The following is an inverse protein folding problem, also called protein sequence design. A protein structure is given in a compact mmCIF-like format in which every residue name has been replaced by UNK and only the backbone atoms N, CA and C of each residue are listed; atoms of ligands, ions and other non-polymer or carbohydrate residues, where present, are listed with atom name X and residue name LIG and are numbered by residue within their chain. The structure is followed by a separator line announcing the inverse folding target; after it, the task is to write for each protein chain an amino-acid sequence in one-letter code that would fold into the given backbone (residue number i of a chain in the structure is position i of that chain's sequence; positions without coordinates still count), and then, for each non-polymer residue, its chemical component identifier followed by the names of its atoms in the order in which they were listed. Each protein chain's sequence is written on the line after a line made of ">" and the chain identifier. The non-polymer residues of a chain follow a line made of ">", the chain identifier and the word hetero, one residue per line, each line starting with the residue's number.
data_IF_520022581269
#
_entry.id   IF_520022581269
#
_cell.length_a   1.000
_cell.length_b   1.000
_cell.length_c   1.000
_cell.angle_alpha   90.00
_cell.angle_beta   90.00
_cell.angle_gamma   90.00
#
_symmetry.space_group_name_H-M   'P 1'
#
loop_
_entity.id
_entity.type
_entity.pdbx_description
1 polymer ?
#
# COMPACT_ATOMS: atom_id res chain seq x y z
N UNK A 1 -14.29 -1.89 -4.89
CA UNK A 1 -14.90 -2.97 -4.87
C UNK A 1 -16.54 -3.48 -4.51
N UNK A 2 -16.63 -3.21 -3.49
CA UNK A 2 -18.49 -3.41 -2.84
C UNK A 2 -19.31 -3.01 -3.29
N UNK A 3 -19.18 -1.59 -3.89
CA UNK A 3 -20.01 -0.61 -4.85
C UNK A 3 -20.67 -1.42 -6.02
N UNK A 4 -19.96 -2.56 -6.41
CA UNK A 4 -20.48 -3.21 -8.05
C UNK A 4 -21.56 -4.38 -7.95
N UNK A 5 -21.39 -4.86 -5.91
CA UNK A 5 -22.31 -6.10 -5.67
C UNK A 5 -23.96 -5.33 -5.73
N UNK A 6 -24.40 -6.40 -6.13
CA UNK A 6 -25.74 -6.81 -5.77
C UNK A 6 -26.05 -6.48 -4.16
N UNK A 7 -27.61 -5.24 -4.19
CA UNK A 7 -28.05 -5.02 -2.55
C UNK A 7 -27.71 -6.45 -1.37
N UNK A 8 -28.29 -7.61 -1.87
CA UNK A 8 -27.95 -8.60 -1.32
C UNK A 8 -26.57 -9.05 -0.68
N UNK A 9 -25.76 -9.19 -2.01
CA UNK A 9 -24.29 -9.92 -1.77
C UNK A 9 -23.11 -8.74 -0.49
N UNK A 10 -23.87 -7.27 -1.05
CA UNK A 10 -23.45 -6.49 -0.81
C UNK A 10 -23.88 -6.39 1.16
N UNK A 11 -24.71 -6.67 1.60
CA UNK A 11 -25.33 -7.07 3.03
C UNK A 11 -24.18 -7.69 3.54
N UNK A 12 -24.59 -8.94 2.81
CA UNK A 12 -23.62 -10.25 3.22
C UNK A 12 -22.48 -9.76 3.57
N UNK A 13 -21.68 -9.41 2.62
CA UNK A 13 -20.39 -9.37 2.61
C UNK A 13 -19.93 -8.38 3.64
N UNK A 14 -21.06 -7.29 3.95
CA UNK A 14 -20.94 -6.24 5.14
C UNK A 14 -20.50 -7.15 6.43
N UNK A 15 -21.69 -7.70 6.42
CA UNK A 15 -21.86 -8.88 7.87
C UNK A 15 -20.39 -9.68 8.01
N UNK A 16 -20.45 -10.70 6.88
CA UNK A 16 -18.93 -11.04 7.17
C UNK A 16 -17.81 -9.87 7.10
N UNK A 17 -17.28 -9.22 6.23
CA UNK A 17 -16.48 -7.74 6.75
C UNK A 17 -16.64 -7.70 8.24
N UNK A 18 -17.88 -6.96 8.86
CA UNK A 18 -17.44 -7.03 10.46
C UNK A 18 -17.16 -7.73 11.48
N UNK A 19 -17.23 -9.51 10.71
CA UNK A 19 -16.64 -10.09 11.37
C UNK A 19 -15.61 -10.73 11.78
N UNK A 20 -15.03 -10.30 10.58
CA UNK A 20 -13.55 -10.08 9.93
C UNK A 20 -12.78 -9.41 10.78
N UNK A 21 -13.14 -8.33 10.91
CA UNK A 21 -12.78 -7.04 11.36
C UNK A 21 -12.75 -7.00 12.95
N UNK A 22 -13.70 -8.19 13.67
CA UNK A 22 -13.63 -8.47 14.84
C UNK A 22 -12.75 -8.95 15.22
N UNK A 23 -11.93 -10.28 14.06
CA UNK A 23 -11.75 -11.56 14.43
C UNK A 23 -10.04 -10.49 14.40
N UNK A 24 -9.44 -9.79 13.77
CA UNK A 24 -8.34 -8.91 13.51
C UNK A 24 -7.90 -8.35 14.74
N UNK A 25 -9.05 -7.46 15.03
CA UNK A 25 -8.31 -6.16 16.20
C UNK A 25 -8.55 -7.79 17.80
N UNK A 26 -9.37 -8.39 17.84
CA UNK A 26 -9.57 -9.25 19.33
C UNK A 26 -8.10 -10.33 19.07
N UNK A 27 -7.51 -11.14 18.15
CA UNK A 27 -6.32 -11.57 17.60
C UNK A 27 -5.17 -11.02 18.16
N UNK A 28 -5.19 -9.75 17.25
CA UNK A 28 -4.31 -8.28 17.59
C UNK A 28 -3.75 -8.41 19.14
N UNK A 29 -4.95 -8.71 19.81
CA UNK A 29 -4.57 -8.72 21.42
C UNK A 29 -3.31 -9.47 21.79
N UNK A 30 -2.63 -10.85 21.50
CA UNK A 30 -2.59 -11.99 21.12
C UNK A 30 -0.75 -11.68 20.96
N UNK A 31 -0.48 -10.60 20.01
CA UNK A 31 0.73 -10.17 19.56
C UNK A 31 1.74 -9.96 20.39
N UNK A 32 2.61 -10.44 20.90
CA UNK A 32 3.78 -9.98 21.88
C UNK A 32 4.42 -8.13 21.40
N UNK A 33 5.03 -8.33 20.50
CA UNK A 33 5.71 -7.40 19.73
C UNK A 33 5.27 -7.15 18.47
N UNK A 34 4.48 -5.92 18.07
CA UNK A 34 4.80 -5.09 17.14
C UNK A 34 5.63 -4.50 16.17
N UNK A 35 6.12 -4.44 14.50
CA UNK A 35 7.32 -3.86 14.47
C UNK A 35 6.48 -3.45 12.99
N UNK A 36 6.80 -2.16 12.76
CA UNK A 36 6.48 -1.51 11.44
C UNK A 36 7.73 -1.29 10.95
N UNK A 37 7.13 -1.00 9.22
CA UNK A 37 7.89 -1.22 8.22
C UNK A 37 8.42 0.63 8.18
N UNK A 38 7.64 1.40 8.98
CA UNK A 38 7.56 3.02 8.41
C UNK A 38 6.79 3.43 9.74
N UNK A 39 6.90 4.52 9.95
CA UNK A 39 6.25 5.58 10.83
C UNK A 39 4.61 5.49 10.59
N UNK A 40 4.54 5.23 8.96
CA UNK A 40 2.75 5.79 8.37
C UNK A 40 2.77 3.66 9.06
N UNK A 41 3.21 3.17 8.87
CA UNK A 41 2.25 1.40 9.18
C UNK A 41 2.21 1.61 10.52
N UNK A 42 3.43 2.23 11.57
CA UNK A 42 2.90 2.26 13.08
C UNK A 42 1.76 3.11 13.42
N UNK A 43 1.45 4.36 12.89
CA UNK A 43 0.40 4.59 13.07
C UNK A 43 -0.49 4.11 13.09
N UNK A 44 -0.65 3.20 11.90
CA UNK A 44 -1.82 2.69 11.49
C UNK A 44 -2.26 1.31 12.48
N UNK A 45 -1.27 0.59 12.82
CA UNK A 45 -1.14 -0.31 14.20
C UNK A 45 -2.00 0.44 15.35
N UNK A 46 -1.58 1.54 15.86
CA UNK A 46 -1.84 2.53 16.88
C UNK A 46 -3.17 2.91 16.56
N UNK A 47 -3.81 3.54 15.38
CA UNK A 47 -5.21 3.81 14.94
C UNK A 47 -6.44 2.45 14.83
N UNK A 48 -5.75 1.02 14.57
CA UNK A 48 -6.75 0.16 14.41
C UNK A 48 -6.51 -1.00 15.74
N UNK A 49 -5.70 -0.70 16.30
CA UNK A 49 -5.51 -1.89 17.45
C UNK A 49 -5.46 -0.89 18.44
N UNK A 50 -4.89 -0.06 18.44
CA UNK A 50 -4.50 0.80 19.90
C UNK A 50 -3.13 0.43 20.43
N UNK A 51 -2.29 -0.35 19.85
CA UNK A 51 -0.85 -1.13 20.13
C UNK A 51 -0.18 0.01 19.51
N UNK A 52 1.03 0.26 20.01
CA UNK A 52 2.24 0.36 19.38
C UNK A 52 2.99 -0.59 19.28
N UNK A 53 4.17 0.14 18.10
CA UNK A 53 4.99 -1.04 17.00
C UNK A 53 6.48 -0.07 16.95
N UNK A 54 7.15 -0.73 17.01
CA UNK A 54 8.95 -0.43 17.17
C UNK A 54 8.97 -0.40 15.70
N UNK A 55 9.52 1.08 14.87
CA UNK A 55 9.45 0.85 13.40
C UNK A 55 11.17 0.78 13.19
N UNK A 56 10.98 -0.64 12.35
CA UNK A 56 12.41 -0.88 11.66
C UNK A 56 12.52 -1.14 10.28
N UNK A 57 12.79 0.29 9.62
CA UNK A 57 12.97 0.62 8.34
C UNK A 57 13.45 -0.22 7.23
N UNK A 58 12.83 -0.84 6.20
CA UNK A 58 13.49 -2.12 5.49
C UNK A 58 14.59 -1.68 4.77
N UNK A 59 15.52 -2.29 5.08
CA UNK A 59 17.13 -2.00 4.58
C UNK A 59 16.68 -2.71 2.94
N UNK A 60 18.17 -1.59 2.41
CA UNK A 60 18.02 -1.97 0.89
C UNK A 60 19.45 -2.36 0.47
N UNK A 61 19.85 -3.00 -0.31
CA UNK A 61 20.90 -3.89 -0.62
C UNK A 61 21.57 -2.60 -1.37
N UNK A 62 23.06 -1.95 -0.85
CA UNK A 62 23.89 -1.20 -1.27
C UNK A 62 24.80 -0.95 -2.03
N UNK A 63 24.68 -2.93 -1.63
CA UNK A 63 26.11 -3.03 -2.93
C UNK A 63 25.79 -3.34 -4.42
N UNK A 64 24.64 -3.47 -4.14
CA UNK A 64 23.64 -4.34 -5.43
C UNK A 64 23.54 -2.95 -6.38
N UNK A 65 22.23 -2.17 -5.00
CA UNK A 65 21.78 -1.01 -5.56
C UNK A 65 22.68 0.37 -5.33
N UNK A 66 23.34 0.95 -6.65
CA UNK A 66 24.18 1.79 -6.48
C UNK A 66 23.91 3.04 -7.77
N UNK A 67 23.53 4.90 -7.24
CA UNK A 67 23.33 5.16 -7.97
C UNK A 67 24.01 5.61 -9.11
N UNK A 68 23.46 5.37 -10.74
CA UNK A 68 23.91 5.54 -11.81
C UNK A 68 24.34 6.71 -12.28
N UNK A 69 25.25 6.88 -13.44
CA UNK A 69 26.08 8.16 -13.71
C UNK A 69 24.58 8.57 -14.73
N UNK A 70 24.45 9.74 -14.40
CA UNK A 70 23.04 10.57 -15.55
C UNK A 70 21.87 10.48 -14.69
N UNK A 71 21.05 11.81 -15.32
CA UNK A 71 19.67 12.14 -15.10
C UNK A 71 18.85 11.41 -16.53
N UNK A 72 17.99 10.28 -16.49
CA UNK A 72 17.25 10.47 -17.53
C UNK A 72 16.55 11.24 -18.02
N UNK A 73 15.93 12.34 -18.99
CA UNK A 73 15.01 13.31 -19.52
C UNK A 73 13.77 12.37 -19.49
N UNK A 74 13.48 11.99 -18.37
CA UNK A 74 11.80 10.97 -18.21
C UNK A 74 11.64 10.84 -16.86
N UNK A 75 10.12 10.39 -16.37
CA UNK A 75 9.71 10.50 -14.96
C UNK A 75 9.65 9.28 -15.44
N UNK A 76 10.09 8.27 -13.81
CA UNK A 76 9.82 6.52 -14.41
C UNK A 76 9.08 6.17 -13.43
N UNK A 77 8.23 4.90 -13.48
CA UNK A 77 7.06 4.12 -12.68
C UNK A 77 7.63 3.14 -12.78
N UNK A 78 8.15 2.37 -11.34
CA UNK A 78 8.30 0.84 -11.44
C UNK A 78 7.49 0.58 -10.23
N UNK A 79 6.38 -0.66 -11.02
CA UNK A 79 5.95 -1.05 -9.66
C UNK A 79 4.93 -2.42 -11.00
N UNK A 80 4.69 -3.62 -10.18
CA UNK A 80 3.66 -4.40 -10.55
C UNK A 80 2.50 -3.53 -10.86
N UNK A 81 1.83 -3.90 -12.16
CA UNK A 81 0.60 -2.85 -12.63
C UNK A 81 -0.68 -3.97 -11.93
N UNK A 82 -0.78 -3.14 -10.81
CA UNK A 82 -2.28 -3.66 -10.04
C UNK A 82 -2.85 -2.68 -9.84
N UNK A 83 -4.38 -2.56 -9.75
CA UNK A 83 -5.46 -1.42 -9.50
C UNK A 83 -5.09 -0.39 -8.48
N UNK A 84 -4.05 -1.18 -7.12
CA UNK A 84 -3.93 -0.60 -6.02
C UNK A 84 -3.25 0.56 -6.04
N UNK A 85 -2.01 0.04 -6.79
CA UNK A 85 -0.78 1.22 -7.41
C UNK A 85 -0.89 1.90 -8.02
N UNK A 86 -2.30 2.39 -8.96
CA UNK A 86 -3.03 3.66 -9.64
C UNK A 86 -1.67 4.24 -10.90
N UNK A 87 -1.41 3.21 -11.15
CA UNK A 87 -0.25 4.18 -12.53
C UNK A 87 -1.18 4.36 -13.99
N UNK A 88 -2.35 4.31 -13.76
CA UNK A 88 -3.68 4.80 -14.26
C UNK A 88 -3.87 6.16 -14.63
N UNK A 89 -3.43 6.60 -13.38
CA UNK A 89 -3.44 7.77 -12.57
C UNK A 89 -2.48 8.58 -13.36
N UNK A 90 -0.72 8.67 -13.01
CA UNK A 90 0.36 8.86 -13.56
C UNK A 90 0.32 8.82 -15.47
N UNK A 91 -0.60 7.94 -15.78
CA UNK A 91 -0.36 8.01 -17.21
C UNK A 91 -1.10 9.33 -17.82
N UNK A 92 -2.85 9.31 -16.98
CA UNK A 92 -3.56 9.97 -17.33
C UNK A 92 -2.95 11.78 -17.49
N UNK A 93 -2.29 12.16 -15.84
CA UNK A 93 -1.93 13.40 -15.96
C UNK A 93 -0.28 13.19 -16.74
N UNK A 94 -0.09 12.25 -16.62
CA UNK A 94 1.82 12.73 -18.00
C UNK A 94 0.78 12.98 -19.62
N UNK A 95 -0.11 12.62 -20.07
CA UNK A 95 -0.67 12.69 -21.32
C UNK A 95 -1.12 14.06 -21.15
N UNK A 96 -1.65 14.60 -19.96
CA UNK A 96 -2.26 15.91 -19.76
C UNK A 96 -1.10 16.87 -19.65
N UNK A 97 0.02 16.70 -19.38
CA UNK A 97 1.30 17.50 -19.00
C UNK A 97 2.38 17.07 -20.05
N UNK A 98 2.08 16.57 -20.99
CA UNK A 98 2.81 16.47 -22.36
C UNK A 98 4.03 15.84 -21.50
N UNK A 99 4.38 15.67 -20.68
CA UNK A 99 5.61 15.19 -20.16
C UNK A 99 6.44 13.63 -20.27
N UNK A 100 7.58 13.19 -20.45
CA UNK A 100 7.71 11.74 -20.84
C UNK A 100 7.81 11.13 -19.85
N UNK A 101 6.87 9.92 -19.47
CA UNK A 101 6.69 9.15 -18.52
C UNK A 101 7.39 7.25 -19.07
N UNK A 102 8.25 6.70 -18.56
CA UNK A 102 8.70 5.68 -18.78
C UNK A 102 7.74 4.54 -17.63
N UNK A 103 7.00 3.70 -18.03
CA UNK A 103 6.54 2.96 -17.37
C UNK A 103 7.07 1.22 -17.75
N UNK A 104 7.77 0.29 -15.89
CA UNK A 104 7.91 -0.63 -15.85
C UNK A 104 7.34 -1.62 -15.35
N UNK A 105 6.87 -2.55 -15.29
CA UNK A 105 5.74 -3.33 -14.47
C UNK A 105 5.36 -4.85 -14.61
#
# INVERSE_FOLDING_TARGET
>A
YLRRLNPFKRWYAAAVMHRLRMWDVTTSARVDHFIANSRFVAQRIQRYYRRSATVIHPPVDTGYFTPGEGDGDYFLVVSRLTAYKRVDLAVEAFNRLSLPLVVIG
#
